data_IF_690676897018
#
_entry.id   IF_690676897018
#
_cell.length_a   1.000
_cell.length_b   1.000
_cell.length_c   1.000
_cell.angle_alpha   90.00
_cell.angle_beta   90.00
_cell.angle_gamma   90.00
#
_symmetry.space_group_name_H-M   'P 1'
#
loop_
_entity.id
_entity.type
_entity.pdbx_description
1 polymer ?
#
# COMPACT_ATOMS: atom_id res chain seq x y z
N UNK A 1 -20.01 7.70 5.41
CA UNK A 1 -20.20 6.67 7.01
C UNK A 1 -19.18 6.38 7.57
N UNK A 2 -19.44 6.34 8.98
CA UNK A 2 -18.46 6.65 10.03
C UNK A 2 -18.59 5.37 10.37
N UNK A 3 -17.30 4.44 10.23
CA UNK A 3 -16.95 3.09 10.49
C UNK A 3 -17.51 3.05 12.24
N UNK A 4 -18.68 1.74 11.98
CA UNK A 4 -19.65 2.11 13.41
C UNK A 4 -18.61 1.21 14.71
N UNK A 5 -17.23 0.95 14.13
CA UNK A 5 -16.65 -0.16 14.88
C UNK A 5 -15.21 0.59 15.26
N UNK A 6 -14.80 1.86 16.31
CA UNK A 6 -14.42 2.83 16.61
C UNK A 6 -12.25 1.67 16.55
N UNK A 7 -12.50 0.66 16.77
CA UNK A 7 -11.75 -0.88 17.08
C UNK A 7 -11.08 -1.33 15.89
N UNK A 8 -11.93 -1.17 14.55
CA UNK A 8 -11.61 -1.88 13.16
C UNK A 8 -10.04 -0.62 13.00
N UNK A 9 -9.36 -1.56 12.19
CA UNK A 9 -7.82 -1.87 11.89
C UNK A 9 -8.76 -1.12 10.47
N UNK A 10 -8.03 -0.02 9.72
CA UNK A 10 -7.97 -0.06 8.18
C UNK A 10 -6.77 -0.08 7.42
N UNK A 11 -6.80 -0.44 6.10
CA UNK A 11 -5.65 -0.53 5.48
C UNK A 11 -5.60 0.63 4.34
N UNK A 12 -4.94 1.12 4.16
CA UNK A 12 -4.27 1.95 2.81
C UNK A 12 -3.47 1.93 2.31
N UNK A 13 -3.99 1.51 0.80
CA UNK A 13 -3.40 1.20 -0.60
C UNK A 13 -1.84 2.74 -0.52
N UNK A 14 -1.26 2.44 -0.14
CA UNK A 14 0.02 3.61 -0.33
C UNK A 14 1.00 3.87 1.26
N UNK A 15 1.49 4.89 0.85
CA UNK A 15 2.01 5.64 2.60
C UNK A 15 0.59 6.43 3.33
N UNK A 16 0.42 5.98 4.43
CA UNK A 16 0.24 7.05 5.76
C UNK A 16 0.53 8.20 5.75
N UNK A 17 0.15 9.27 4.63
CA UNK A 17 0.29 11.09 4.36
C UNK A 17 -0.57 11.30 5.86
N UNK A 18 -0.41 12.36 6.26
CA UNK A 18 -1.37 13.54 6.65
C UNK A 18 -2.26 12.51 7.83
N UNK A 19 -1.92 11.80 8.38
CA UNK A 19 -2.98 11.13 9.70
C UNK A 19 -2.88 11.27 10.46
N UNK A 20 -3.65 12.03 10.98
CA UNK A 20 -3.69 12.72 12.08
C UNK A 20 -3.60 11.56 13.32
N UNK A 21 -3.40 11.79 14.44
CA UNK A 21 -3.46 11.03 16.17
C UNK A 21 -4.90 10.07 16.40
N UNK A 22 -5.64 10.42 15.52
CA UNK A 22 -6.98 9.87 15.85
C UNK A 22 -6.51 8.29 14.84
N UNK A 23 -6.21 7.61 13.71
CA UNK A 23 -5.79 6.76 13.54
C UNK A 23 -4.56 5.72 13.89
N UNK A 24 -4.54 5.57 14.97
CA UNK A 24 -3.60 4.48 15.41
C UNK A 24 -4.13 2.78 15.17
N UNK A 25 -5.38 2.83 14.22
CA UNK A 25 -5.73 1.55 13.49
C UNK A 25 -5.74 1.77 11.95
N UNK A 26 -4.53 2.39 11.49
CA UNK A 26 -4.19 2.22 10.21
C UNK A 26 -2.59 1.92 9.68
N UNK A 27 -3.41 1.10 8.68
CA UNK A 27 -2.11 0.17 8.44
C UNK A 27 -1.28 0.79 6.49
N UNK A 28 -0.66 1.63 6.07
CA UNK A 28 -0.19 1.74 4.54
C UNK A 28 0.56 0.19 3.86
N UNK A 29 -0.25 0.28 3.14
CA UNK A 29 0.71 -0.71 1.86
C UNK A 29 0.92 -0.56 0.90
N UNK A 30 2.78 -0.74 1.15
CA UNK A 30 2.90 0.14 -0.82
C UNK A 30 3.28 -1.15 -1.17
N UNK A 31 3.18 -0.74 -2.49
CA UNK A 31 3.19 -2.26 -3.63
C UNK A 31 4.59 -2.47 -3.91
N UNK A 32 4.84 -1.23 -4.50
CA UNK A 32 5.89 -1.03 -5.02
C UNK A 32 7.45 -0.56 -4.26
N UNK A 33 8.40 -1.30 -4.19
CA UNK A 33 9.62 -0.98 -3.85
C UNK A 33 10.77 -1.30 -4.50
N UNK A 34 10.44 -0.65 -6.13
CA UNK A 34 11.66 -0.25 -6.89
C UNK A 34 12.74 0.67 -6.33
N UNK A 35 12.44 1.31 -5.18
CA UNK A 35 13.67 1.77 -4.31
C UNK A 35 13.55 1.16 -3.09
N UNK A 36 14.24 0.32 -2.60
CA UNK A 36 14.44 -0.41 -1.00
C UNK A 36 14.73 0.62 -0.24
N UNK A 37 14.55 0.84 0.66
CA UNK A 37 14.69 1.97 1.92
C UNK A 37 16.26 0.98 2.43
N UNK A 38 16.98 -0.25 2.38
CA UNK A 38 18.04 -1.06 2.35
C UNK A 38 18.75 -0.35 1.40
N UNK A 39 20.08 -0.01 1.61
CA UNK A 39 21.34 -0.33 0.78
C UNK A 39 22.11 -1.17 0.84
N UNK A 40 23.02 -1.21 -0.08
CA UNK A 40 24.38 -1.91 -0.60
C UNK A 40 24.29 -3.21 -0.21
N UNK A 41 25.15 -3.99 1.10
CA UNK A 41 24.74 -5.70 1.31
C UNK A 41 23.40 -5.71 1.78
N UNK A 42 22.62 -4.52 2.74
CA UNK A 42 21.57 -4.75 3.09
C UNK A 42 20.16 -5.55 2.42
N UNK A 43 20.66 -5.07 1.18
CA UNK A 43 19.29 -5.32 0.04
C UNK A 43 19.71 -6.83 -0.34
N UNK A 44 20.03 -7.45 0.18
CA UNK A 44 20.54 -9.14 -0.22
C UNK A 44 19.81 -9.68 0.71
N UNK A 45 19.09 -9.29 2.04
CA UNK A 45 18.06 -9.54 3.33
C UNK A 45 16.89 -9.72 2.27
N UNK A 46 16.51 -8.88 1.62
CA UNK A 46 15.06 -8.36 0.93
C UNK A 46 14.98 -9.65 0.26
N UNK A 47 16.41 -10.26 -1.12
CA UNK A 47 15.93 -10.86 -1.77
C UNK A 47 16.07 -12.21 -1.36
N UNK A 48 16.43 -12.30 0.30
CA UNK A 48 16.27 -13.95 0.77
C UNK A 48 14.98 -14.53 1.48
N UNK A 49 14.52 -12.74 1.32
CA UNK A 49 12.81 -13.11 2.16
C UNK A 49 11.83 -14.14 1.37
N UNK A 50 11.90 -14.91 2.17
CA UNK A 50 10.99 -16.28 1.11
C UNK A 50 9.34 -16.02 1.65
N UNK A 51 8.50 -16.27 1.50
CA UNK A 51 6.93 -16.48 0.88
C UNK A 51 6.59 -16.10 2.26
N UNK A 52 5.95 -15.04 2.99
CA UNK A 52 5.35 -15.08 4.60
C UNK A 52 6.21 -14.43 5.52
N UNK A 53 7.71 -14.21 5.22
CA UNK A 53 8.69 -13.69 6.25
C UNK A 53 8.69 -12.19 5.91
N UNK A 54 8.81 -11.69 7.04
CA UNK A 54 9.09 -10.30 6.98
C UNK A 54 10.32 -9.75 7.72
N UNK A 55 10.88 -8.69 6.89
CA UNK A 55 12.06 -7.88 8.06
C UNK A 55 11.83 -7.99 9.52
N UNK A 56 12.74 -6.86 10.11
CA UNK A 56 12.59 -6.59 11.49
C UNK A 56 11.82 -5.36 11.03
N UNK A 57 11.12 -4.40 12.13
CA UNK A 57 10.84 -3.23 12.03
C UNK A 57 11.88 -1.84 11.71
N UNK A 58 11.87 -1.04 11.05
CA UNK A 58 12.53 0.02 10.85
C UNK A 58 11.82 1.52 10.78
N UNK A 59 12.56 2.44 11.04
CA UNK A 59 11.84 3.64 10.45
C UNK A 59 12.84 4.00 8.91
N UNK A 60 11.99 4.48 8.26
CA UNK A 60 12.82 4.43 7.07
C UNK A 60 13.61 6.18 7.34
N UNK A 61 14.71 6.10 6.89
CA UNK A 61 15.78 7.43 6.95
C UNK A 61 15.38 9.25 6.59
N UNK A 62 14.60 8.92 5.53
CA UNK A 62 13.68 10.41 4.94
C UNK A 62 12.98 10.55 5.69
N UNK A 63 12.14 9.39 7.34
CA UNK A 63 11.42 10.25 8.03
C UNK A 63 11.98 11.03 9.19
N UNK A 64 13.07 10.75 9.90
CA UNK A 64 14.32 11.22 10.57
C UNK A 64 14.35 12.29 11.26
N UNK A 65 14.04 13.32 9.81
CA UNK A 65 13.92 14.52 9.92
C UNK A 65 12.25 15.25 9.84
N UNK A 66 11.65 14.08 9.84
CA UNK A 66 9.85 14.63 10.13
C UNK A 66 9.45 14.54 12.11
N UNK A 67 8.77 14.67 12.32
CA UNK A 67 8.05 15.15 14.06
C UNK A 67 8.14 14.03 14.49
N UNK A 68 8.29 13.40 15.92
CA UNK A 68 8.52 12.16 16.39
C UNK A 68 6.64 11.50 15.76
N UNK A 69 5.84 12.31 16.37
CA UNK A 69 4.46 11.72 15.90
C UNK A 69 4.07 11.40 14.17
N UNK A 70 5.13 12.02 13.29
CA UNK A 70 4.46 11.52 12.34
C UNK A 70 5.64 10.60 11.54
N UNK A 71 6.64 10.13 12.51
CA UNK A 71 7.32 9.10 11.80
C UNK A 71 6.40 7.53 12.20
N UNK A 72 6.98 6.86 11.07
CA UNK A 72 5.83 5.67 11.04
C UNK A 72 7.26 4.39 11.06
N UNK A 73 6.40 3.18 11.44
CA UNK A 73 7.26 2.12 12.07
C UNK A 73 7.11 1.57 10.92
N UNK A 74 8.32 0.97 9.66
CA UNK A 74 8.25 0.08 8.42
C UNK A 74 8.52 -1.06 8.45
N UNK A 75 8.04 -2.00 7.49
CA UNK A 75 8.60 -3.28 7.68
C UNK A 75 8.40 -4.05 6.04
N UNK A 76 9.58 -4.92 5.33
CA UNK A 76 8.75 -5.62 3.98
C UNK A 76 8.23 -6.89 4.17
N UNK A 77 7.14 -7.43 3.82
CA UNK A 77 6.56 -8.23 3.87
C UNK A 77 6.47 -8.82 2.20
N UNK A 78 7.53 -10.27 2.68
CA UNK A 78 7.02 -11.57 0.85
C UNK A 78 5.91 -11.88 1.01
N UNK A 79 4.78 -11.51 -0.35
CA UNK A 79 3.47 -12.10 -0.28
C UNK A 79 3.22 -13.10 -0.99
N UNK A 80 4.66 -13.51 -2.12
CA UNK A 80 4.60 -14.36 -2.85
C UNK A 80 5.77 -14.58 -3.14
N UNK A 81 6.77 -15.98 -4.01
CA UNK A 81 7.56 -15.94 -3.71
C UNK A 81 8.21 -15.13 -5.32
N UNK A 82 9.55 -14.74 -5.52
CA UNK A 82 9.28 -13.67 -6.69
C UNK A 82 8.77 -14.44 -8.09
N UNK A 83 8.47 -13.64 -8.75
CA UNK A 83 7.44 -13.95 -9.85
C UNK A 83 8.25 -13.99 -11.16
N UNK A 84 8.24 -14.96 -12.46
CA UNK A 84 9.13 -14.94 -13.42
C UNK A 84 8.59 -13.50 -14.26
N UNK A 85 9.83 -13.17 -14.76
CA UNK A 85 9.81 -11.69 -15.30
C UNK A 85 9.33 -10.49 -14.67
N UNK A 86 9.23 -10.69 -12.97
CA UNK A 86 9.32 -9.74 -12.25
C UNK A 86 10.58 -8.94 -12.07
N UNK A 87 10.38 -7.65 -11.11
CA UNK A 87 11.61 -7.29 -10.88
C UNK A 87 12.37 -8.09 -9.31
N UNK A 88 13.30 -8.41 -8.65
CA UNK A 88 13.89 -8.67 -7.98
C UNK A 88 13.49 -8.83 -6.63
N UNK A 89 12.59 -7.36 -6.69
CA UNK A 89 12.20 -6.97 -5.60
C UNK A 89 10.70 -7.68 -5.43
N UNK A 90 10.21 -7.81 -6.71
CA UNK A 90 8.54 -8.65 -6.77
C UNK A 90 7.92 -9.18 -5.76
N UNK A 91 7.11 -8.88 -5.39
CA UNK A 91 6.38 -9.50 -4.43
C UNK A 91 6.50 -9.05 -3.04
N UNK A 92 7.57 -8.09 -2.96
CA UNK A 92 7.17 -7.28 -1.66
C UNK A 92 6.63 -6.58 -1.51
N UNK A 93 5.60 -6.38 -0.30
CA UNK A 93 4.88 -4.93 0.41
C UNK A 93 6.13 -4.60 1.43
N UNK A 94 6.39 -3.20 1.15
CA UNK A 94 6.39 -2.38 2.12
C UNK A 94 5.17 -2.47 2.97
N UNK A 95 5.21 -2.39 4.56
CA UNK A 95 3.99 -2.52 5.41
C UNK A 95 4.72 -1.25 6.76
N UNK A 96 3.75 0.45 6.54
CA UNK A 96 4.31 0.49 7.67
C UNK A 96 2.56 1.06 8.70
N UNK A 97 2.75 1.49 9.92
CA UNK A 97 1.94 1.33 11.09
C UNK A 97 2.30 2.87 11.77
N UNK A 98 1.65 3.24 12.51
CA UNK A 98 2.17 4.35 13.96
C UNK A 98 3.46 3.79 14.70
N UNK A 99 4.63 4.52 14.84
CA UNK A 99 5.81 4.14 15.19
C UNK A 99 5.71 3.30 16.14
N UNK A 100 5.07 3.31 17.39
CA UNK A 100 4.98 2.72 18.56
C UNK A 100 4.11 1.73 18.73
N UNK A 101 4.07 0.99 17.36
CA UNK A 101 3.57 -0.72 17.07
C UNK A 101 4.06 -1.93 17.53
N UNK A 102 3.76 -2.47 18.45
CA UNK A 102 4.64 -3.49 18.98
C UNK A 102 4.60 -4.51 18.40
N UNK A 103 6.06 -5.49 18.77
CA UNK A 103 6.29 -5.90 17.42
C UNK A 103 5.09 -6.96 17.13
N UNK A 104 4.45 -8.12 18.09
CA UNK A 104 3.60 -8.76 18.04
C UNK A 104 2.25 -8.38 17.81
N UNK A 105 1.90 -7.27 17.53
CA UNK A 105 1.04 -6.38 16.76
C UNK A 105 1.43 -6.40 15.15
N UNK A 106 2.87 -6.26 14.73
CA UNK A 106 3.50 -6.07 13.27
C UNK A 106 3.30 -7.77 13.22
N UNK A 107 3.36 -8.73 13.72
CA UNK A 107 3.13 -9.72 13.69
C UNK A 107 1.79 -10.49 13.27
N UNK A 108 1.07 -9.75 13.85
CA UNK A 108 -0.59 -9.71 13.51
C UNK A 108 -1.40 -9.26 12.41
N UNK A 109 -0.60 -8.31 12.19
CA UNK A 109 -1.17 -7.12 10.96
C UNK A 109 -0.43 -8.35 9.62
N UNK A 110 1.01 -8.72 10.11
CA UNK A 110 1.40 -9.46 8.52
C UNK A 110 0.44 -10.50 8.77
N UNK A 111 -0.07 -11.13 9.44
CA UNK A 111 -0.80 -12.52 8.95
C UNK A 111 -2.25 -11.69 8.49
N UNK A 112 -2.70 -10.86 9.20
CA UNK A 112 -3.70 -10.72 8.21
C UNK A 112 -3.80 -10.07 7.59
N UNK A 113 -2.82 -9.47 6.47
CA UNK A 113 -2.19 -9.09 5.27
C UNK A 113 -2.07 -10.31 4.28
N UNK A 114 -1.55 -11.19 5.20
CA UNK A 114 -0.95 -12.75 4.05
C UNK A 114 -2.48 -13.40 3.90
N UNK A 115 -3.33 -12.99 4.54
CA UNK A 115 -4.93 -14.11 4.74
C UNK A 115 -5.67 -13.14 3.69
N UNK A 116 -5.58 -12.05 3.26
CA UNK A 116 -6.31 -11.10 2.55
C UNK A 116 -5.62 -10.93 0.54
N UNK A 117 -4.56 -11.92 0.85
CA UNK A 117 -4.38 -12.29 -0.56
C UNK A 117 -4.90 -13.46 -1.27
N UNK A 118 -6.03 -13.97 -0.69
CA UNK A 118 -7.62 -14.63 -1.33
C UNK A 118 -8.38 -13.92 -1.32
N UNK A 119 -9.05 -14.21 -2.30
CA UNK A 119 -8.98 -14.70 -3.54
C UNK A 119 -8.20 -13.86 -4.17
N UNK A 120 -7.56 -14.91 -5.02
CA UNK A 120 -5.85 -14.16 -6.18
C UNK A 120 -6.73 -12.66 -6.52
N UNK A 121 -6.00 -11.73 -6.81
CA UNK A 121 -6.02 -10.28 -7.60
C UNK A 121 -5.93 -10.80 -9.10
N UNK A 122 -5.35 -11.43 -10.08
CA UNK A 122 -5.10 -11.78 -11.14
C UNK A 122 -6.31 -11.50 -11.87
N UNK A 123 -6.31 -11.20 -13.27
CA UNK A 123 -5.65 -10.96 -13.83
C UNK A 123 -5.39 -9.48 -13.55
N UNK A 124 -4.75 -8.83 -12.99
CA UNK A 124 -4.32 -7.43 -12.50
C UNK A 124 -2.54 -7.67 -12.41
N UNK A 125 -1.95 -7.08 -13.44
CA UNK A 125 -0.28 -7.10 -13.22
C UNK A 125 0.09 -6.94 -12.00
N UNK A 126 -0.49 -6.59 -11.10
CA UNK A 126 0.19 -5.30 -9.72
C UNK A 126 -0.01 -6.76 -8.27
N UNK A 127 -1.03 -7.88 -8.83
CA UNK A 127 -1.12 -9.15 -7.77
C UNK A 127 -0.63 -9.64 -7.55
N UNK A 128 1.00 -9.51 -7.84
CA UNK A 128 2.16 -10.25 -6.68
C UNK A 128 1.97 -9.85 -5.19
N UNK A 129 2.02 -8.30 -5.37
CA UNK A 129 1.78 -7.11 -3.80
C UNK A 129 0.59 -6.87 -3.75
N UNK A 130 -0.69 -7.49 -3.92
CA UNK A 130 -2.00 -7.01 -3.83
C UNK A 130 -2.79 -7.86 -2.88
N UNK A 131 -3.32 -6.98 -2.06
CA UNK A 131 -4.93 -7.74 -1.62
C UNK A 131 -5.59 -7.71 -1.70
N UNK A 132 -6.64 -8.63 -1.79
CA UNK A 132 -7.85 -8.66 -2.80
C UNK A 132 -8.83 -7.49 -2.38
N UNK A 133 -9.16 -7.06 -1.40
CA UNK A 133 -9.50 -6.68 -0.83
C UNK A 133 -9.64 -5.51 -1.75
N UNK A 134 -8.18 -4.26 -1.71
CA UNK A 134 -7.67 -2.98 -2.69
C UNK A 134 -8.09 -3.05 -3.70
N UNK A 135 -8.11 -4.34 -4.64
CA UNK A 135 -8.29 -4.93 -5.92
C UNK A 135 -9.58 -4.71 -6.28
N UNK A 136 -10.87 -5.21 -4.95
CA UNK A 136 -12.36 -5.45 -5.59
C UNK A 136 -12.49 -3.58 -5.26
N UNK A 137 -12.34 -3.23 -4.30
CA UNK A 137 -12.63 -1.61 -4.08
C UNK A 137 -12.35 -0.48 -5.40
N UNK A 138 -10.92 -0.73 -6.24
CA UNK A 138 -10.41 -0.53 -7.08
C UNK A 138 -11.06 -0.26 -8.32
N UNK A 139 -11.71 -2.17 -8.73
CA UNK A 139 -12.64 -2.81 -9.70
C UNK A 139 -14.39 -1.51 -9.65
N UNK A 140 -14.71 -1.41 -8.40
CA UNK A 140 -15.68 -0.50 -8.17
C UNK A 140 -15.34 0.99 -8.40
N UNK A 141 -14.77 1.97 -7.76
CA UNK A 141 -14.42 2.85 -7.82
C UNK A 141 -13.62 3.68 -9.55
N UNK A 142 -12.80 2.94 -10.38
CA UNK A 142 -12.59 3.27 -10.96
C UNK A 142 -13.88 3.33 -11.98
N UNK A 143 -14.96 2.54 -12.51
CA UNK A 143 -15.63 3.29 -13.55
C UNK A 143 -15.91 4.57 -13.08
N UNK A 144 -16.92 4.48 -11.26
CA UNK A 144 -17.16 5.43 -11.17
C UNK A 144 -16.44 7.14 -11.69
N UNK A 145 -15.34 7.09 -11.33
CA UNK A 145 -14.23 7.90 -11.20
C UNK A 145 -13.81 8.57 -13.19
N UNK A 146 -13.91 7.65 -13.63
CA UNK A 146 -13.88 7.62 -14.94
C UNK A 146 -14.90 8.45 -15.91
N UNK A 147 -16.09 7.74 -15.31
CA UNK A 147 -17.29 8.05 -15.44
C UNK A 147 -17.33 9.99 -15.46
N UNK A 148 -17.17 10.20 -14.54
CA UNK A 148 -17.14 11.43 -14.34
C UNK A 148 -15.96 12.57 -15.07
N UNK A 149 -14.85 11.74 -14.99
CA UNK A 149 -13.46 12.56 -16.42
C UNK A 149 -13.81 12.37 -17.59
N UNK A 150 -14.78 11.66 -17.97
CA UNK A 150 -15.23 11.57 -19.67
C UNK A 150 -16.30 12.57 -19.71
N UNK A 151 -17.03 12.82 -18.74
CA UNK A 151 -18.17 13.52 -18.44
C UNK A 151 -17.57 15.40 -18.60
N UNK A 152 -16.70 15.40 -17.86
CA UNK A 152 -15.84 16.21 -17.76
C UNK A 152 -15.13 16.94 -19.13
N UNK A 153 -14.26 16.03 -19.84
CA UNK A 153 -13.36 16.25 -20.75
C UNK A 153 -14.44 16.34 -21.85
N UNK A 154 -16.08 15.77 -21.92
CA UNK A 154 -16.96 16.41 -23.15
C UNK A 154 -17.50 17.71 -22.69
N UNK A 155 -17.54 18.39 -21.92
CA UNK A 155 -17.98 19.69 -21.11
C UNK A 155 -17.39 20.48 -21.78
N UNK A 156 -16.00 20.13 -21.84
CA UNK A 156 -14.73 20.97 -22.00
C UNK A 156 -14.44 21.05 -23.72
N UNK A 157 -14.49 20.21 -24.17
CA UNK A 157 -14.87 20.35 -25.79
C UNK A 157 -15.87 20.64 -26.20
N UNK A 158 -17.05 20.95 -26.06
CA UNK A 158 -18.21 21.63 -25.58
C UNK A 158 -18.73 22.59 -25.62
N UNK A 159 -17.40 23.90 -24.90
CA UNK A 159 -17.08 24.65 -24.89
C UNK A 159 -16.48 25.32 -25.36
N UNK A 160 -15.47 24.66 -25.90
CA UNK A 160 -13.80 25.17 -26.38
C UNK A 160 -14.88 24.94 -28.03
N UNK A 161 -15.87 24.30 -28.77
CA UNK A 161 -16.60 24.52 -29.78
C UNK A 161 -17.84 25.94 -29.67
N UNK A 162 -18.36 26.12 -28.67
CA UNK A 162 -19.02 27.06 -28.58
C UNK A 162 -18.61 28.63 -28.42
N UNK A 163 -17.38 27.95 -28.32
CA UNK A 163 -16.52 29.62 -27.99
C UNK A 163 -15.68 29.98 -29.40
N UNK A 164 -16.03 29.78 -30.17
CA UNK A 164 -15.54 29.90 -31.50
C UNK A 164 -16.89 30.34 -32.65
N UNK A 165 -17.62 30.33 -31.69
CA UNK A 165 -18.52 31.43 -33.04
C UNK A 165 -18.73 32.84 -32.56
#
# INVERSE_FOLDING_TARGET
RVLEDSEAWIAVDGQLKDIRESNRRAIGLIKSVARPEFVGKDVGMLLDLGPGMRTTSFVPDWQLRRDQGERRTSWYLRMWPPQPGADALGSLMRVEAPRDTEPELIDEISRWILAERAPLAKPDPRWPAMIYPIQYVEKILKPLAQGSERAYARLERQLASNGRN
#
